data_IF_203242554994
#
_entry.id   IF_203242554994
#
_cell.length_a   1.000
_cell.length_b   1.000
_cell.length_c   1.000
_cell.angle_alpha   90.00
_cell.angle_beta   90.00
_cell.angle_gamma   90.00
#
_symmetry.space_group_name_H-M   'P 1'
#
loop_
_entity.id
_entity.type
_entity.pdbx_description
1 polymer ?
#
# COMPACT_ATOMS: atom_id res chain seq x y z
N UNK A 1 -43.88 22.34 -18.58
CA UNK A 1 -44.19 23.43 -19.92
C UNK A 1 -45.46 23.08 -20.88
N UNK A 2 -45.56 21.82 -21.29
CA UNK A 2 -46.63 21.17 -22.09
C UNK A 2 -48.13 21.94 -21.56
N UNK A 3 -48.65 21.73 -20.33
CA UNK A 3 -50.00 22.46 -19.94
C UNK A 3 -49.41 23.71 -19.91
N UNK A 4 -48.95 24.28 -20.18
CA UNK A 4 -49.23 26.59 -20.56
C UNK A 4 -49.18 26.27 -21.70
N UNK A 5 -49.12 25.50 -22.49
CA UNK A 5 -49.82 25.61 -24.51
C UNK A 5 -50.79 24.98 -24.63
N UNK A 6 -51.45 23.99 -23.55
CA UNK A 6 -52.31 22.99 -24.34
C UNK A 6 -53.79 23.63 -23.81
N UNK A 7 -53.80 24.46 -22.66
CA UNK A 7 -55.14 25.29 -22.50
C UNK A 7 -55.83 25.93 -23.42
N UNK A 8 -54.43 26.78 -24.00
CA UNK A 8 -55.14 27.85 -24.77
C UNK A 8 -55.33 27.12 -26.44
N UNK A 9 -54.53 25.81 -26.51
CA UNK A 9 -54.90 25.07 -27.81
C UNK A 9 -56.13 24.27 -28.01
N UNK A 10 -56.53 23.85 -26.29
CA UNK A 10 -58.04 23.35 -26.29
C UNK A 10 -58.75 23.96 -26.39
N UNK A 11 -58.05 25.64 -26.01
CA UNK A 11 -59.78 26.80 -26.09
C UNK A 11 -59.58 26.82 -27.44
N UNK A 12 -59.00 27.28 -28.16
CA UNK A 12 -58.77 27.55 -30.03
C UNK A 12 -59.39 26.63 -30.48
N UNK A 13 -59.07 25.06 -30.30
CA UNK A 13 -59.93 24.35 -31.09
C UNK A 13 -61.74 23.93 -30.59
N UNK A 14 -61.63 24.36 -29.39
CA UNK A 14 -62.94 24.49 -28.71
C UNK A 14 -64.04 25.01 -29.59
N UNK A 15 -63.79 26.26 -29.39
CA UNK A 15 -63.67 28.05 -29.76
C UNK A 15 -64.43 27.18 -32.06
N UNK A 16 -63.41 26.90 -32.24
CA UNK A 16 -63.55 26.35 -33.83
C UNK A 16 -63.82 25.58 -34.44
N UNK A 17 -64.35 24.34 -33.45
CA UNK A 17 -65.41 23.49 -33.33
C UNK A 17 -66.79 23.84 -33.01
N UNK A 18 -66.94 25.07 -32.43
CA UNK A 18 -68.66 25.67 -32.09
C UNK A 18 -68.84 26.17 -33.66
N UNK A 19 -67.81 26.94 -33.63
CA UNK A 19 -67.95 27.83 -35.72
C UNK A 19 -68.02 26.80 -36.38
N UNK A 20 -67.61 25.96 -36.20
CA UNK A 20 -67.85 24.58 -37.83
C UNK A 20 -68.94 24.08 -37.68
N UNK A 21 -69.70 23.71 -36.19
CA UNK A 21 -71.05 23.32 -36.11
C UNK A 21 -72.47 24.60 -36.29
N UNK A 22 -71.88 25.77 -35.69
CA UNK A 22 -73.08 26.62 -36.57
C UNK A 22 -73.07 26.67 -37.97
N UNK A 23 -72.03 26.67 -38.35
CA UNK A 23 -72.41 26.63 -40.21
C UNK A 23 -72.55 25.55 -40.86
N UNK A 24 -72.71 24.41 -39.96
CA UNK A 24 -73.26 23.12 -40.48
C UNK A 24 -73.96 23.08 -40.96
N UNK A 25 -74.90 22.40 -42.10
CA UNK A 25 -76.57 22.01 -42.34
C UNK A 25 -77.46 21.61 -41.86
N UNK A 26 -78.40 21.95 -41.83
CA UNK A 26 -79.51 22.04 -40.69
C UNK A 26 -80.02 20.42 -40.54
N UNK A 27 -79.57 19.53 -39.95
CA UNK A 27 -79.83 18.07 -39.62
C UNK A 27 -80.05 18.10 -38.19
N UNK A 28 -79.80 19.52 -37.13
CA UNK A 28 -80.25 19.46 -35.72
C UNK A 28 -80.13 20.94 -35.53
N UNK A 29 -80.81 21.41 -35.07
CA UNK A 29 -80.93 23.10 -34.19
C UNK A 29 -79.57 23.61 -33.95
N UNK A 30 -78.78 24.40 -34.88
CA UNK A 30 -77.71 24.35 -34.47
C UNK A 30 -77.29 25.10 -33.33
N UNK A 31 -76.27 25.14 -32.89
CA UNK A 31 -76.14 25.65 -31.45
C UNK A 31 -75.14 27.16 -32.09
N UNK A 32 -76.34 28.16 -30.70
CA UNK A 32 -75.55 29.65 -31.28
C UNK A 32 -74.20 29.99 -31.59
N UNK A 33 -73.58 30.66 -32.39
CA UNK A 33 -72.41 30.75 -32.98
C UNK A 33 -71.71 31.52 -32.26
N UNK A 34 -70.25 31.04 -31.82
CA UNK A 34 -69.50 31.65 -30.75
C UNK A 34 -69.00 33.17 -30.95
N UNK A 35 -68.98 34.48 -30.44
CA UNK A 35 -69.12 35.70 -30.57
C UNK A 35 -67.23 35.76 -30.98
N UNK A 36 -67.16 36.64 -32.21
CA UNK A 36 -65.31 36.88 -32.83
C UNK A 36 -64.97 37.09 -32.29
N UNK A 37 -65.19 38.12 -30.77
CA UNK A 37 -64.23 38.29 -29.85
C UNK A 37 -63.43 36.89 -29.07
N UNK A 38 -64.26 35.70 -28.88
CA UNK A 38 -63.66 34.22 -27.76
C UNK A 38 -62.52 34.28 -29.32
N UNK A 39 -62.69 34.11 -30.69
CA UNK A 39 -60.87 33.45 -31.56
C UNK A 39 -60.25 34.04 -31.27
N UNK A 40 -60.33 35.56 -31.43
CA UNK A 40 -59.25 36.90 -30.96
C UNK A 40 -58.67 36.41 -29.62
N UNK A 41 -59.72 36.49 -28.39
CA UNK A 41 -58.80 36.16 -27.38
C UNK A 41 -58.08 35.20 -27.13
N UNK A 42 -58.44 33.98 -27.64
CA UNK A 42 -57.54 32.90 -28.01
C UNK A 42 -56.91 32.77 -28.71
N UNK A 43 -56.59 33.80 -29.74
CA UNK A 43 -55.46 33.58 -30.81
C UNK A 43 -54.30 34.59 -29.87
N UNK A 44 -54.82 35.87 -29.12
CA UNK A 44 -53.88 36.51 -28.54
C UNK A 44 -53.75 35.72 -26.96
N UNK A 45 -54.49 34.84 -26.54
CA UNK A 45 -53.79 33.97 -24.99
C UNK A 45 -52.44 32.95 -25.86
N UNK A 46 -52.89 32.38 -26.50
CA UNK A 46 -51.96 31.45 -27.44
C UNK A 46 -50.34 32.15 -27.63
N UNK A 47 -50.63 32.97 -28.44
CA UNK A 47 -49.36 33.94 -28.59
C UNK A 47 -48.44 34.72 -27.62
N UNK A 48 -49.51 34.65 -26.69
CA UNK A 48 -49.14 35.08 -25.27
C UNK A 48 -48.19 33.67 -24.67
N UNK A 49 -48.68 33.05 -24.66
CA UNK A 49 -48.31 31.66 -23.85
C UNK A 49 -46.82 30.97 -24.74
N UNK A 50 -47.13 30.97 -26.02
CA UNK A 50 -45.96 30.67 -26.91
C UNK A 50 -44.48 31.64 -26.37
N UNK A 51 -44.87 33.12 -27.00
CA UNK A 51 -43.80 34.23 -26.22
C UNK A 51 -43.48 33.67 -24.57
N UNK A 52 -44.51 33.60 -23.79
CA UNK A 52 -43.64 32.66 -22.45
C UNK A 52 -42.91 31.22 -22.71
N UNK A 53 -43.42 30.49 -23.43
CA UNK A 53 -42.75 29.25 -23.46
C UNK A 53 -41.59 29.47 -23.97
N UNK A 54 -40.88 30.53 -25.03
CA UNK A 54 -39.81 30.88 -25.70
C UNK A 54 -38.92 31.53 -24.83
N UNK A 55 -39.41 32.71 -24.18
CA UNK A 55 -38.43 33.01 -22.66
C UNK A 55 -38.01 31.86 -21.14
N UNK A 56 -38.83 31.21 -21.22
CA UNK A 56 -38.90 29.70 -20.84
C UNK A 56 -37.44 28.97 -21.40
N UNK A 57 -37.23 28.63 -22.20
CA UNK A 57 -36.59 27.65 -22.89
C UNK A 57 -35.35 28.50 -23.30
N UNK A 58 -35.20 29.62 -23.48
CA UNK A 58 -34.15 30.67 -23.28
C UNK A 58 -33.55 30.75 -22.33
N UNK A 59 -34.06 30.63 -20.94
CA UNK A 59 -33.87 30.49 -19.61
C UNK A 59 -33.04 28.99 -19.11
N UNK A 60 -33.89 28.06 -19.79
CA UNK A 60 -33.39 26.33 -19.43
C UNK A 60 -32.45 26.30 -20.19
N UNK A 61 -31.82 26.78 -21.44
CA UNK A 61 -30.30 26.66 -22.04
C UNK A 61 -29.71 27.28 -21.36
N UNK A 62 -29.85 28.54 -20.25
CA UNK A 62 -29.07 29.13 -19.54
C UNK A 62 -28.61 28.12 -18.20
N UNK A 63 -29.44 27.45 -17.76
CA UNK A 63 -29.25 27.19 -16.41
C UNK A 63 -28.52 25.45 -16.82
N UNK A 64 -28.69 25.11 -18.06
CA UNK A 64 -27.97 23.77 -18.21
C UNK A 64 -27.13 24.26 -18.74
N UNK A 65 -26.25 25.22 -19.63
CA UNK A 65 -24.86 25.57 -19.86
C UNK A 65 -24.15 26.14 -18.25
N UNK A 66 -24.83 26.48 -17.27
CA UNK A 66 -24.42 26.80 -16.18
C UNK A 66 -23.97 25.75 -15.32
N UNK A 67 -25.34 24.64 -15.32
CA UNK A 67 -24.68 23.54 -14.55
C UNK A 67 -23.87 22.66 -15.55
N UNK A 68 -23.32 22.81 -16.38
CA UNK A 68 -22.17 22.14 -17.37
C UNK A 68 -20.88 22.49 -16.51
N UNK A 69 -21.15 24.35 -16.23
CA UNK A 69 -19.74 24.83 -15.66
C UNK A 69 -19.31 24.49 -14.46
N UNK A 70 -20.57 24.55 -13.62
CA UNK A 70 -20.55 23.73 -12.22
C UNK A 70 -20.01 22.75 -12.24
N UNK A 71 -20.39 21.59 -12.92
CA UNK A 71 -19.88 20.74 -13.11
C UNK A 71 -18.64 19.92 -13.67
N UNK A 72 -17.95 20.90 -14.66
CA UNK A 72 -16.47 21.08 -14.94
C UNK A 72 -15.69 21.57 -14.29
N UNK A 73 -15.92 22.81 -13.42
CA UNK A 73 -15.81 23.44 -12.07
C UNK A 73 -15.67 22.20 -10.52
N UNK A 74 -16.14 21.51 -10.58
CA UNK A 74 -16.12 20.46 -9.47
C UNK A 74 -15.47 19.13 -9.96
N UNK A 75 -15.52 19.13 -11.07
CA UNK A 75 -14.71 17.83 -11.78
C UNK A 75 -12.72 18.55 -11.19
N UNK A 76 -12.65 19.41 -12.14
CA UNK A 76 -11.50 20.22 -11.55
C UNK A 76 -10.70 20.43 -10.20
N UNK A 77 -11.64 20.91 -9.36
CA UNK A 77 -11.27 20.54 -7.97
C UNK A 77 -11.78 19.32 -7.62
N UNK A 78 -12.10 18.61 -8.08
CA UNK A 78 -11.75 17.16 -7.52
C UNK A 78 -10.02 16.70 -7.70
N UNK A 79 -9.97 16.98 -9.00
CA UNK A 79 -8.31 16.45 -9.60
C UNK A 79 -7.65 17.38 -8.47
N UNK A 80 -7.58 18.56 -8.12
CA UNK A 80 -6.95 19.69 -7.53
C UNK A 80 -6.21 18.85 -6.16
N UNK A 81 -7.45 18.47 -5.15
CA UNK A 81 -7.90 18.33 -4.27
C UNK A 81 -6.91 16.28 -4.25
N UNK A 82 -6.58 15.96 -5.39
CA UNK A 82 -6.15 14.47 -5.82
C UNK A 82 -4.81 14.85 -5.48
N UNK A 83 -4.50 15.82 -6.48
CA UNK A 83 -3.01 16.22 -6.50
C UNK A 83 -2.60 17.10 -5.26
N UNK A 84 -3.03 16.80 -4.56
CA UNK A 84 -2.54 18.10 -3.38
C UNK A 84 -2.37 16.93 -2.35
N UNK A 85 -3.44 15.48 -2.32
CA UNK A 85 -3.39 14.65 -1.12
C UNK A 85 -1.78 13.98 -1.65
N UNK A 86 -1.71 13.78 -2.95
CA UNK A 86 -0.86 12.62 -3.13
C UNK A 86 0.54 13.78 -3.20
N UNK A 87 0.38 15.12 -3.48
CA UNK A 87 2.06 15.54 -2.91
C UNK A 87 2.43 15.52 -1.30
N UNK A 88 1.29 15.46 -0.69
CA UNK A 88 1.30 15.09 0.84
C UNK A 88 1.60 14.10 0.95
N UNK A 89 1.34 12.81 0.55
CA UNK A 89 1.80 11.84 0.62
C UNK A 89 3.30 11.27 0.51
N UNK A 90 3.82 12.14 -0.71
CA UNK A 90 5.03 12.08 -1.38
C UNK A 90 6.02 12.74 -0.06
N UNK A 91 5.63 14.00 -0.12
CA UNK A 91 6.34 14.83 0.95
C UNK A 91 6.21 14.09 2.59
N UNK A 92 5.49 13.61 3.38
CA UNK A 92 5.76 12.66 4.34
C UNK A 92 6.12 11.32 4.15
N UNK A 93 6.30 10.95 3.14
CA UNK A 93 7.62 9.86 2.79
C UNK A 93 8.99 10.31 2.91
N UNK A 94 8.87 11.71 2.40
CA UNK A 94 10.76 12.59 2.06
C UNK A 94 10.97 12.60 3.42
N UNK A 95 10.01 12.82 4.06
CA UNK A 95 10.42 13.58 5.41
C UNK A 95 10.84 12.13 6.67
N UNK A 96 9.71 11.11 6.43
CA UNK A 96 10.05 10.01 6.87
C UNK A 96 11.70 9.61 7.17
N UNK A 97 11.89 9.19 5.31
CA UNK A 97 13.25 8.36 5.11
C UNK A 97 14.42 9.90 5.52
N UNK A 98 13.68 10.89 5.40
CA UNK A 98 14.98 11.90 6.02
C UNK A 98 15.11 11.50 7.76
N UNK A 99 14.33 11.45 8.15
CA UNK A 99 14.52 11.02 9.54
C UNK A 99 15.28 9.97 10.22
N UNK A 100 15.01 9.15 9.22
CA UNK A 100 15.90 7.75 8.86
C UNK A 100 17.09 8.07 8.62
N UNK A 101 17.05 8.19 7.90
CA UNK A 101 19.16 8.74 7.47
C UNK A 101 19.79 9.65 8.46
N UNK A 102 18.92 10.58 8.64
CA UNK A 102 19.25 11.36 10.30
C UNK A 102 19.84 10.72 11.45
N UNK A 103 18.91 9.64 11.54
CA UNK A 103 19.33 8.77 13.12
C UNK A 103 19.87 7.88 12.82
N UNK A 104 20.46 7.27 11.71
CA UNK A 104 21.51 6.40 11.08
C UNK A 104 23.02 7.33 10.81
N UNK A 105 23.24 8.96 10.50
CA UNK A 105 23.84 9.25 10.25
C UNK A 105 24.76 9.50 11.96
N UNK A 106 23.72 9.86 13.21
CA UNK A 106 23.63 10.16 14.65
C UNK A 106 24.48 8.91 14.95
N UNK A 107 23.90 7.82 14.57
CA UNK A 107 24.29 6.12 14.86
C UNK A 107 26.14 6.25 14.65
N UNK A 108 26.15 6.21 13.23
CA UNK A 108 27.52 6.61 12.46
C UNK A 108 28.62 7.53 13.00
N UNK A 109 28.22 8.61 13.92
CA UNK A 109 29.08 9.54 14.51
C UNK A 109 29.52 9.04 15.67
N UNK A 110 27.87 8.31 16.69
CA UNK A 110 28.61 7.66 17.67
C UNK A 110 29.60 6.49 17.99
N UNK A 111 29.32 6.02 16.72
CA UNK A 111 29.91 4.77 16.58
C UNK A 111 31.57 4.78 15.83
N UNK A 112 31.77 6.15 15.91
CA UNK A 112 33.02 6.31 14.56
C UNK A 112 34.40 6.16 15.33
N UNK A 113 34.91 5.07 14.98
CA UNK A 113 36.17 4.26 15.21
C UNK A 113 37.46 5.84 14.22
N UNK A 114 38.63 5.81 15.25
CA UNK A 114 39.50 7.00 14.63
C UNK A 114 39.99 6.15 13.07
N UNK A 115 40.25 6.60 12.28
CA UNK A 115 41.31 6.71 11.51
C UNK A 115 42.37 5.74 11.86
N UNK A 116 43.19 5.81 12.80
CA UNK A 116 44.56 5.24 12.76
C UNK A 116 44.14 4.21 13.52
N UNK A 117 43.53 4.02 14.49
CA UNK A 117 42.94 2.06 14.64
C UNK A 117 42.35 0.96 13.43
N UNK A 118 41.72 2.01 13.11
CA UNK A 118 40.68 1.32 11.74
C UNK A 118 42.27 0.76 10.47
N UNK A 119 42.90 1.35 10.56
CA UNK A 119 44.70 1.34 9.63
C UNK A 119 45.48 0.45 10.55
N UNK A 120 45.45 0.40 11.92
CA UNK A 120 46.08 -0.51 12.38
C UNK A 120 45.49 -1.74 12.45
N UNK A 121 43.91 -2.09 12.74
CA UNK A 121 43.47 -3.41 12.11
C UNK A 121 43.03 -3.97 10.98
N UNK A 122 43.31 -2.77 10.00
CA UNK A 122 43.10 -3.59 9.19
C UNK A 122 44.28 -4.13 8.58
N UNK A 123 45.86 -3.16 9.11
CA UNK A 123 47.15 -3.89 8.45
C UNK A 123 47.62 -5.05 9.43
N UNK A 124 46.37 -5.39 10.60
CA UNK A 124 46.66 -6.79 11.42
C UNK A 124 46.02 -7.89 11.12
N UNK A 125 44.88 -7.75 10.08
CA UNK A 125 43.74 -8.28 9.13
C UNK A 125 44.55 -8.88 8.64
N UNK A 126 45.30 -8.14 7.89
CA UNK A 126 45.91 -8.37 6.04
C UNK A 126 46.86 -9.44 6.29
N UNK A 127 47.49 -10.08 7.19
CA UNK A 127 48.06 -11.03 7.05
C UNK A 127 47.72 -12.44 7.15
N UNK A 128 46.39 -12.39 7.83
CA UNK A 128 45.03 -13.61 8.13
C UNK A 128 44.11 -13.33 6.92
N UNK A 129 44.19 -12.61 6.15
CA UNK A 129 43.15 -12.38 5.27
C UNK A 129 43.29 -12.48 3.72
N UNK A 130 43.55 -13.89 3.03
CA UNK A 130 43.64 -14.40 2.01
C UNK A 130 45.19 -13.81 1.34
N UNK A 131 45.53 -14.70 0.51
CA UNK A 131 46.71 -14.51 -0.41
C UNK A 131 46.54 -13.71 -1.75
N UNK A 132 47.03 -12.55 -1.58
CA UNK A 132 46.82 -11.96 -3.04
C UNK A 132 46.79 -12.62 -4.04
N UNK A 133 45.76 -12.36 -5.03
CA UNK A 133 45.58 -13.21 -6.24
C UNK A 133 46.64 -13.49 -7.10
N UNK A 134 47.40 -12.60 -7.01
CA UNK A 134 48.93 -12.86 -7.93
C UNK A 134 50.52 -13.48 -7.10
N UNK A 135 49.92 -14.04 -6.05
CA UNK A 135 50.61 -14.30 -5.08
C UNK A 135 52.15 -15.62 -5.59
N UNK A 136 53.30 -15.50 -6.32
CA UNK A 136 54.03 -16.31 -7.08
C UNK A 136 53.99 -17.58 -6.16
N UNK A 137 53.88 -18.96 -6.65
CA UNK A 137 54.28 -19.92 -5.83
C UNK A 137 55.62 -19.84 -5.22
N UNK A 138 55.41 -19.92 -3.55
CA UNK A 138 56.49 -19.95 -2.72
C UNK A 138 57.25 -21.36 -3.12
N UNK A 139 57.12 -21.78 -3.55
CA UNK A 139 57.81 -23.52 -3.69
C UNK A 139 59.49 -23.10 -4.56
N UNK A 140 59.25 -21.88 -5.07
CA UNK A 140 60.29 -22.05 -5.81
C UNK A 140 61.70 -21.39 -5.74
N UNK A 141 63.14 -21.29 -5.90
CA UNK A 141 64.33 -21.12 -5.21
C UNK A 141 64.35 -19.59 -5.72
N UNK A 142 64.77 -18.94 -4.56
CA UNK A 142 65.25 -17.24 -4.66
C UNK A 142 64.34 -16.06 -4.79
N UNK A 143 63.11 -16.51 -4.40
CA UNK A 143 62.03 -15.31 -3.62
C UNK A 143 62.81 -14.51 -2.89
N UNK A 144 62.64 -12.88 -2.67
CA UNK A 144 62.44 -12.31 -0.59
C UNK A 144 61.46 -13.29 0.14
N UNK A 145 62.11 -12.92 1.27
CA UNK A 145 61.34 -13.59 2.53
C UNK A 145 59.81 -13.21 2.34
N UNK A 146 58.74 -14.08 2.35
CA UNK A 146 57.39 -13.93 1.85
C UNK A 146 56.59 -12.89 2.71
N UNK A 147 55.98 -12.28 2.99
CA UNK A 147 54.94 -11.51 3.88
C UNK A 147 54.65 -12.53 4.66
N UNK A 148 54.54 -12.28 6.38
CA UNK A 148 53.91 -13.41 6.65
C UNK A 148 52.42 -13.87 6.38
N UNK A 149 52.30 -14.52 6.06
CA UNK A 149 51.37 -15.19 6.15
C UNK A 149 50.51 -16.36 6.80
N UNK A 150 49.46 -16.34 7.77
CA UNK A 150 48.61 -16.89 8.51
C UNK A 150 47.91 -17.46 7.59
N UNK A 151 47.12 -19.08 8.41
CA UNK A 151 46.18 -18.95 7.81
C UNK A 151 44.43 -18.86 8.12
N UNK A 152 43.65 -18.79 7.34
CA UNK A 152 42.51 -17.83 8.27
C UNK A 152 41.62 -18.15 8.97
N UNK A 153 42.04 -19.05 9.91
CA UNK A 153 42.03 -20.13 10.67
C UNK A 153 42.84 -20.36 11.67
N UNK A 154 42.30 -20.57 12.79
CA UNK A 154 43.56 -20.78 14.41
C UNK A 154 43.50 -22.33 13.67
N UNK A 155 45.10 -22.69 13.25
CA UNK A 155 45.54 -24.17 12.90
C UNK A 155 45.63 -24.69 14.62
N UNK A 156 44.84 -26.42 14.53
CA UNK A 156 45.00 -27.29 15.93
C UNK A 156 46.40 -27.10 16.94
N UNK A 157 47.68 -26.54 16.00
CA UNK A 157 48.64 -26.38 16.94
C UNK A 157 48.81 -25.33 17.94
N UNK A 158 48.19 -24.02 16.95
CA UNK A 158 48.01 -22.87 17.77
C UNK A 158 47.05 -22.97 18.46
N UNK A 159 45.87 -23.83 18.26
CA UNK A 159 44.84 -23.76 19.41
C UNK A 159 45.33 -24.79 20.84
N UNK A 160 46.00 -26.01 20.11
CA UNK A 160 46.55 -26.66 21.46
C UNK A 160 47.65 -26.02 22.06
N UNK A 161 48.58 -24.96 21.37
CA UNK A 161 49.40 -23.99 22.39
C UNK A 161 48.81 -22.76 23.18
N UNK A 162 47.57 -22.93 23.46
CA UNK A 162 47.12 -21.39 23.45
C UNK A 162 46.65 -21.95 25.10
N UNK A 163 45.73 -20.92 25.96
CA UNK A 163 45.46 -20.85 27.18
C UNK A 163 44.72 -21.94 27.52
N UNK A 164 43.58 -22.15 26.43
CA UNK A 164 42.63 -23.20 26.34
C UNK A 164 42.76 -24.81 27.10
N UNK A 165 44.23 -24.88 26.42
CA UNK A 165 44.48 -26.31 26.92
C UNK A 165 45.86 -26.40 28.01
N UNK A 166 45.82 -25.56 28.65
CA UNK A 166 46.63 -25.28 29.95
C UNK A 166 45.74 -26.24 30.97
N UNK A 167 44.72 -26.24 30.82
CA UNK A 167 44.22 -26.77 32.07
C UNK A 167 43.22 -28.00 31.57
N UNK A 168 43.38 -28.76 30.27
CA UNK A 168 42.97 -29.93 30.10
C UNK A 168 43.63 -30.15 28.59
N UNK A 169 44.96 -31.26 28.59
CA UNK A 169 45.60 -30.73 27.36
C UNK A 169 44.82 -31.91 26.41
N UNK A 170 44.16 -31.54 24.97
CA UNK A 170 43.95 -32.10 24.14
C UNK A 170 44.70 -33.34 23.48
N UNK A 171 44.43 -34.30 23.15
CA UNK A 171 45.57 -35.50 23.30
C UNK A 171 46.23 -35.49 22.37
N UNK A 172 46.52 -36.83 21.61
CA UNK A 172 47.79 -36.98 20.80
C UNK A 172 47.35 -35.87 19.71
N UNK A 173 48.47 -35.31 18.53
CA UNK A 173 47.86 -34.91 17.38
C UNK A 173 47.29 -36.23 15.87
N UNK A 174 45.93 -36.06 16.15
CA UNK A 174 45.04 -36.73 15.15
C UNK A 174 44.27 -37.57 15.78
N UNK A 175 44.21 -37.67 17.23
CA UNK A 175 42.74 -38.12 17.87
C UNK A 175 41.98 -37.44 17.85
N UNK A 176 40.48 -37.99 17.56
CA UNK A 176 39.56 -36.79 17.54
C UNK A 176 38.78 -37.61 18.87
N UNK A 177 38.82 -36.64 19.77
CA UNK A 177 37.84 -36.51 20.92
C UNK A 177 36.43 -36.29 20.85
N UNK A 178 35.30 -36.57 20.53
CA UNK A 178 34.00 -36.37 20.83
C UNK A 178 33.50 -34.99 21.56
N UNK A 179 33.15 -34.24 21.09
CA UNK A 179 32.87 -32.96 22.37
C UNK A 179 31.38 -32.94 22.09
N UNK A 180 31.46 -33.80 23.50
CA UNK A 180 29.67 -33.28 23.54
C UNK A 180 29.63 -34.20 24.93
N UNK A 181 28.65 -33.76 25.80
CA UNK A 181 28.10 -33.94 27.04
C UNK A 181 28.52 -35.13 27.60
N UNK A 182 28.83 -36.42 28.98
CA UNK A 182 29.31 -37.15 28.87
C UNK A 182 27.74 -37.47 29.06
N UNK A 183 27.47 -39.41 28.74
CA UNK A 183 26.52 -40.12 28.77
C UNK A 183 26.06 -39.46 30.43
N UNK A 184 24.89 -39.23 31.00
CA UNK A 184 24.23 -39.93 31.90
C UNK A 184 23.75 -40.75 32.51
N UNK A 185 24.42 -41.06 33.61
CA UNK A 185 23.71 -42.47 34.13
C UNK A 185 22.82 -42.78 34.53
N UNK A 186 22.06 -43.61 34.38
CA UNK A 186 20.25 -43.55 34.54
C UNK A 186 19.91 -43.94 35.65
N UNK A 187 19.03 -43.09 36.06
CA UNK A 187 19.04 -43.04 37.55
C UNK A 187 17.79 -43.88 37.95
N UNK A 188 18.53 -44.60 39.32
CA UNK A 188 17.55 -45.77 40.02
C UNK A 188 16.38 -45.55 40.25
N UNK A 189 15.34 -46.43 40.27
CA UNK A 189 14.24 -45.78 40.90
C UNK A 189 13.99 -45.93 42.51
N UNK A 190 14.42 -44.50 43.12
CA UNK A 190 13.39 -44.72 44.73
C UNK A 190 12.55 -43.31 44.70
N UNK A 191 11.38 -44.41 45.45
CA UNK A 191 10.29 -43.53 45.88
C UNK A 191 10.36 -42.75 46.96
N UNK A 192 9.38 -41.84 46.95
CA UNK A 192 8.79 -40.96 48.11
C UNK A 192 9.10 -39.22 48.18
N UNK A 193 8.49 -39.15 47.83
CA UNK A 193 7.83 -37.35 48.71
C UNK A 193 8.56 -36.43 49.51
N UNK A 194 8.61 -35.25 48.54
CA UNK A 194 8.54 -34.10 49.66
C UNK A 194 7.98 -32.83 48.38
N UNK A 195 7.21 -32.16 49.16
CA UNK A 195 6.61 -30.99 47.82
C UNK A 195 7.24 -29.69 47.74
N UNK A 196 7.15 -29.44 46.44
CA UNK A 196 7.66 -27.73 46.02
C UNK A 196 6.25 -27.45 45.91
N UNK A 197 5.70 -26.07 46.30
CA UNK A 197 4.76 -25.57 46.53
C UNK A 197 4.41 -24.95 45.26
N UNK A 198 5.28 -24.49 44.37
CA UNK A 198 4.95 -23.46 43.28
C UNK A 198 5.13 -24.25 41.72
N UNK A 199 4.49 -25.51 41.82
CA UNK A 199 4.16 -26.08 40.46
C UNK A 199 2.69 -26.41 39.98
N UNK A 200 2.16 -25.30 39.54
CA UNK A 200 0.76 -25.41 38.99
C UNK A 200 0.95 -26.94 37.59
N UNK A 201 0.08 -27.88 38.38
CA UNK A 201 0.31 -29.27 37.68
C UNK A 201 -0.33 -29.10 36.06
N UNK A 202 -0.24 -29.15 34.77
CA UNK A 202 -0.22 -28.88 33.94
C UNK A 202 -0.49 -30.29 33.92
N UNK A 203 -1.37 -31.30 33.72
CA UNK A 203 -1.59 -32.48 33.35
C UNK A 203 -1.95 -32.72 31.74
N UNK A 204 -1.57 -32.53 30.96
CA UNK A 204 -1.30 -32.43 29.56
C UNK A 204 -0.91 -33.59 28.90
N UNK A 205 -1.18 -34.62 28.60
CA UNK A 205 0.13 -35.17 27.51
C UNK A 205 0.80 -34.64 26.46
N UNK A 206 1.81 -34.39 26.27
CA UNK A 206 2.59 -34.17 25.19
C UNK A 206 1.55 -34.61 23.34
N UNK A 207 1.48 -33.81 22.89
CA UNK A 207 0.64 -34.01 21.64
C UNK A 207 1.77 -33.82 20.86
N UNK A 208 1.85 -35.01 20.24
CA UNK A 208 3.25 -34.47 18.80
C UNK A 208 2.74 -33.25 17.92
N UNK A 209 3.53 -32.45 17.38
CA UNK A 209 3.35 -31.24 16.97
C UNK A 209 3.45 -31.77 15.11
N UNK A 210 2.26 -31.61 14.88
CA UNK A 210 2.06 -31.89 13.29
C UNK A 210 1.81 -30.66 12.44
N UNK A 211 3.37 -30.31 12.02
CA UNK A 211 3.27 -28.90 11.02
C UNK A 211 2.80 -29.54 9.85
N UNK A 212 1.65 -29.34 9.32
CA UNK A 212 1.21 -29.14 8.18
C UNK A 212 1.90 -28.48 7.58
N UNK A 213 2.64 -28.15 6.58
CA UNK A 213 2.90 -26.89 5.94
C UNK A 213 2.54 -27.15 4.66
N UNK A 214 1.26 -26.66 4.46
CA UNK A 214 1.04 -26.48 2.68
C UNK A 214 1.50 -25.80 2.13
N UNK A 215 2.22 -26.56 1.29
CA UNK A 215 3.36 -25.75 0.10
C UNK A 215 2.54 -25.83 -1.39
N UNK A 216 0.94 -25.72 -0.92
CA UNK A 216 0.60 -25.16 -2.16
C UNK A 216 0.17 -23.76 -3.05
N UNK A 217 0.76 -22.90 -3.23
CA UNK A 217 0.10 -21.51 -3.43
C UNK A 217 -0.18 -21.30 -4.52
N UNK A 218 -1.35 -22.01 -4.92
CA UNK A 218 -2.25 -21.52 -6.29
C UNK A 218 -3.47 -21.46 -5.77
N UNK A 219 -4.07 -20.67 -5.91
CA UNK A 219 -5.90 -20.04 -6.06
C UNK A 219 -6.00 -18.48 -6.18
#
# INVERSE_FOLDING_TARGET
MTHLLLGPLNNLNSVAQQLFQSLSPPHTKPPQPPPIAALANADMALAAAIQLAHLHQKKQQRIEALKAEVLSLESSWRTVIMQLEEGRRDLEAIISEGDVRLDAIEQAKEGAIPYPELLAYAQSLSAFTSAPPNLPDLSLPGHPTPPLFFPPFPNEEKMRRGHLNSEEPLGPLGETHSVGRPPSPSPEPHRGHAANPYRPMDNNPPQPFDLDLDLNPDL
#
